data_IF_578333248518
#
_entry.id   IF_578333248518
#
_cell.length_a   1.000
_cell.length_b   1.000
_cell.length_c   1.000
_cell.angle_alpha   90.00
_cell.angle_beta   90.00
_cell.angle_gamma   90.00
#
_symmetry.space_group_name_H-M   'P 1'
#
loop_
_entity.id
_entity.type
_entity.pdbx_description
1 polymer ?
#
# COMPACT_ATOMS: atom_id res chain seq x y z
N UNK A 1 9.81 15.84 23.97
CA UNK A 1 10.69 16.57 23.20
C UNK A 1 10.02 17.46 22.68
N UNK A 2 10.86 18.62 21.98
CA UNK A 2 10.39 19.85 21.43
C UNK A 2 10.75 19.53 20.42
N UNK A 3 9.54 19.29 19.17
CA UNK A 3 9.12 18.86 17.45
C UNK A 3 9.72 20.00 17.05
N UNK A 4 10.74 19.97 16.51
CA UNK A 4 11.62 21.17 16.06
C UNK A 4 10.47 21.36 14.81
N UNK A 5 9.82 22.25 14.20
CA UNK A 5 8.99 22.74 13.14
C UNK A 5 9.85 23.52 12.22
N UNK A 6 9.71 23.80 10.98
CA UNK A 6 10.42 24.50 9.59
C UNK A 6 9.19 24.96 9.03
N UNK A 7 9.09 26.16 9.06
CA UNK A 7 8.81 27.03 7.74
C UNK A 7 9.41 26.17 5.99
N UNK A 8 8.56 26.36 5.19
CA UNK A 8 9.09 26.08 4.04
C UNK A 8 10.14 26.90 3.25
N UNK A 9 10.87 28.28 4.01
CA UNK A 9 11.59 29.23 3.58
C UNK A 9 13.02 28.53 4.68
N UNK A 10 12.57 28.07 5.73
CA UNK A 10 13.74 27.39 6.65
C UNK A 10 14.34 26.00 6.29
N UNK A 11 13.38 25.43 5.88
CA UNK A 11 13.54 24.35 4.87
C UNK A 11 14.00 24.05 3.56
N UNK A 12 14.00 24.92 3.23
CA UNK A 12 14.51 25.20 1.64
C UNK A 12 16.12 25.71 2.24
N UNK A 13 16.36 26.90 3.22
CA UNK A 13 17.90 26.82 3.93
C UNK A 13 18.25 25.70 4.22
N UNK A 14 17.82 24.61 5.23
CA UNK A 14 18.22 23.39 5.75
C UNK A 14 18.53 22.24 4.55
N UNK A 15 17.58 22.17 3.50
CA UNK A 15 17.91 21.08 2.78
C UNK A 15 18.99 21.61 1.42
N UNK A 16 18.99 23.20 1.01
CA UNK A 16 19.80 23.60 0.16
C UNK A 16 18.84 23.55 -1.25
N UNK A 17 17.51 23.02 -1.13
CA UNK A 17 16.34 22.90 -1.87
C UNK A 17 15.40 24.40 -2.33
N UNK A 18 15.91 24.80 -3.72
CA UNK A 18 14.84 26.07 -3.75
C UNK A 18 13.06 25.63 -3.00
N UNK A 19 12.79 26.70 -2.31
CA UNK A 19 11.18 27.06 -1.93
C UNK A 19 10.09 26.41 -2.88
N UNK A 20 10.28 26.91 -4.23
CA UNK A 20 9.22 26.71 -5.55
C UNK A 20 9.74 25.15 -5.76
N UNK A 21 10.44 24.75 -5.56
CA UNK A 21 11.12 23.40 -5.74
C UNK A 21 10.00 22.16 -4.69
N UNK A 22 10.32 22.31 -3.08
CA UNK A 22 9.73 21.78 -1.75
C UNK A 22 8.10 22.24 -2.36
N UNK A 23 7.56 23.30 -2.58
CA UNK A 23 5.74 23.29 -2.77
C UNK A 23 5.61 22.86 -3.93
N UNK A 24 6.27 22.51 -5.04
CA UNK A 24 6.09 21.75 -6.25
C UNK A 24 6.12 20.07 -5.67
N UNK A 25 6.60 19.75 -5.05
CA UNK A 25 6.67 18.20 -4.61
C UNK A 25 5.74 17.91 -3.66
N UNK A 26 5.35 19.03 -2.74
CA UNK A 26 4.25 18.39 -1.82
C UNK A 26 3.31 18.62 -2.79
N UNK A 27 3.05 19.37 -3.53
CA UNK A 27 1.82 19.72 -4.58
C UNK A 27 1.19 18.25 -5.61
N UNK A 28 2.67 17.64 -6.27
CA UNK A 28 2.85 16.68 -7.04
C UNK A 28 2.83 15.33 -6.08
N UNK A 29 3.19 15.10 -5.01
CA UNK A 29 3.50 13.89 -4.46
C UNK A 29 2.67 13.77 -3.30
N UNK A 30 1.35 13.95 -2.58
CA UNK A 30 0.52 14.07 -1.61
C UNK A 30 0.42 12.58 -0.63
N UNK A 31 0.88 11.39 -1.89
CA UNK A 31 0.59 10.28 -1.35
C UNK A 31 2.38 9.95 -0.47
N UNK A 32 3.35 11.06 -1.10
CA UNK A 32 4.74 10.65 -0.60
C UNK A 32 5.26 11.75 1.45
N UNK A 33 4.72 12.64 0.83
CA UNK A 33 4.21 13.59 1.82
C UNK A 33 3.38 13.77 2.94
N UNK A 34 3.17 13.17 4.11
CA UNK A 34 1.84 12.79 4.88
C UNK A 34 1.57 13.93 5.81
N UNK A 35 0.99 14.77 6.06
CA UNK A 35 0.61 15.63 7.05
C UNK A 35 0.77 14.25 8.52
N UNK A 36 0.94 15.64 9.50
CA UNK A 36 1.24 15.23 10.75
C UNK A 36 2.51 14.34 11.44
N UNK A 37 2.86 13.82 9.83
CA UNK A 37 4.49 13.13 10.14
C UNK A 37 5.34 13.81 9.12
N UNK A 38 5.37 14.59 8.24
CA UNK A 38 6.64 15.13 7.40
C UNK A 38 5.83 16.24 7.81
N UNK A 39 4.91 17.11 7.14
CA UNK A 39 3.96 18.21 7.26
C UNK A 39 3.03 18.66 8.33
N UNK A 40 3.00 19.67 9.08
CA UNK A 40 2.11 20.15 10.04
C UNK A 40 1.49 20.96 9.47
N UNK A 41 -0.05 21.91 9.89
CA UNK A 41 -0.22 22.85 9.66
C UNK A 41 -0.57 23.55 10.97
N UNK A 42 0.51 24.53 10.93
CA UNK A 42 0.00 25.85 12.27
C UNK A 42 -1.61 25.85 12.07
N UNK A 43 -1.89 26.64 13.23
CA UNK A 43 -3.01 27.66 13.73
C UNK A 43 -3.87 28.62 12.66
N UNK A 44 -3.15 28.96 11.53
CA UNK A 44 -2.87 30.38 10.56
C UNK A 44 -3.02 29.23 8.80
N UNK A 45 -3.39 27.93 8.92
CA UNK A 45 -2.81 27.02 7.97
C UNK A 45 -1.91 27.32 7.56
N UNK A 46 -0.34 27.66 7.67
CA UNK A 46 0.56 27.69 7.14
C UNK A 46 1.76 26.11 7.22
N UNK A 47 2.05 25.91 6.17
CA UNK A 47 2.50 24.36 6.24
C UNK A 47 3.76 24.38 6.93
N UNK A 48 4.23 23.58 7.91
CA UNK A 48 5.10 23.44 8.97
C UNK A 48 6.17 22.00 8.88
N UNK A 49 7.01 22.02 8.09
CA UNK A 49 7.98 20.90 7.96
C UNK A 49 8.34 20.21 9.19
N UNK A 50 8.43 19.24 9.98
CA UNK A 50 9.12 18.42 10.57
C UNK A 50 10.02 18.01 10.81
N UNK A 51 10.91 17.67 10.98
CA UNK A 51 12.41 16.88 11.25
C UNK A 51 12.74 15.47 10.35
N UNK A 52 11.16 14.84 10.41
CA UNK A 52 11.10 13.63 9.52
C UNK A 52 11.07 13.96 8.16
N UNK A 53 10.59 15.50 7.76
CA UNK A 53 10.20 16.00 6.71
C UNK A 53 11.20 16.69 5.62
N UNK A 54 12.12 16.97 6.72
CA UNK A 54 13.59 17.61 6.53
C UNK A 54 14.50 16.58 5.72
N UNK A 55 14.33 15.42 6.52
CA UNK A 55 15.30 14.51 6.08
C UNK A 55 14.12 13.44 4.96
N UNK A 56 13.25 13.12 4.52
CA UNK A 56 12.95 13.28 3.07
C UNK A 56 13.07 13.78 1.99
N UNK A 57 13.25 15.31 2.69
CA UNK A 57 13.57 16.34 1.45
C UNK A 57 14.94 16.29 1.17
N UNK A 58 16.02 15.75 2.12
CA UNK A 58 17.47 15.79 1.90
C UNK A 58 17.30 13.77 1.06
N UNK A 59 16.81 13.03 1.15
CA UNK A 59 16.85 11.68 0.28
C UNK A 59 16.62 11.71 -0.79
N UNK A 60 15.77 12.95 -1.25
CA UNK A 60 14.92 12.98 -2.70
C UNK A 60 16.09 14.08 -3.33
N UNK A 61 17.15 14.97 -3.13
CA UNK A 61 18.08 15.87 -3.47
C UNK A 61 18.89 14.71 -3.47
N UNK A 62 19.38 13.50 -2.69
CA UNK A 62 20.42 12.81 -2.92
C UNK A 62 20.01 12.27 -4.37
N UNK A 63 19.04 11.64 -4.44
CA UNK A 63 18.11 10.29 -6.11
C UNK A 63 18.36 11.52 -7.36
N UNK A 64 18.14 12.59 -7.11
CA UNK A 64 17.52 13.67 -8.42
C UNK A 64 19.52 13.44 -8.86
N UNK A 65 20.35 14.11 -7.59
CA UNK A 65 22.13 14.43 -8.26
C UNK A 65 22.41 13.15 -8.59
N UNK A 66 22.41 11.89 -8.24
CA UNK A 66 22.82 10.79 -8.61
C UNK A 66 22.31 10.40 -10.43
N UNK A 67 21.39 10.95 -11.12
CA UNK A 67 20.23 10.50 -12.00
C UNK A 67 20.84 11.81 -13.22
N UNK A 68 21.51 12.52 -13.12
CA UNK A 68 21.72 13.49 -14.49
C UNK A 68 21.95 13.42 -15.67
N UNK A 69 21.32 12.24 -16.15
CA UNK A 69 21.73 11.29 -17.39
C UNK A 69 20.57 11.14 -18.09
N UNK A 70 19.58 10.87 -17.31
CA UNK A 70 18.30 10.20 -18.62
C UNK A 70 16.76 10.93 -18.50
N UNK A 71 17.05 11.94 -19.22
CA UNK A 71 15.98 12.63 -19.47
C UNK A 71 14.82 11.64 -20.38
N UNK A 72 13.55 11.57 -20.49
CA UNK A 72 12.96 10.37 -20.96
C UNK A 72 12.65 9.08 -20.33
N UNK A 73 12.29 8.77 -19.35
CA UNK A 73 10.96 7.67 -19.02
C UNK A 73 9.46 8.56 -18.07
N UNK A 74 8.57 8.39 -19.07
CA UNK A 74 7.55 8.35 -18.05
C UNK A 74 7.49 7.22 -17.08
N UNK A 75 7.57 7.70 -15.90
CA UNK A 75 7.55 7.06 -14.65
C UNK A 75 6.02 6.73 -14.03
N UNK A 76 5.16 6.62 -14.88
CA UNK A 76 3.67 6.43 -14.34
C UNK A 76 3.54 4.89 -14.35
N UNK A 77 3.65 4.21 -12.97
CA UNK A 77 3.54 2.91 -12.61
C UNK A 77 4.20 2.27 -12.06
N UNK A 78 5.10 2.54 -11.55
CA UNK A 78 6.34 1.51 -10.45
C UNK A 78 5.71 1.52 -9.19
N UNK A 79 5.62 2.36 -8.67
CA UNK A 79 5.32 2.16 -6.88
C UNK A 79 4.47 0.91 -6.57
N UNK A 80 3.56 0.49 -7.24
CA UNK A 80 2.67 -0.55 -6.62
C UNK A 80 2.79 -1.63 -6.76
N UNK A 81 3.72 -2.17 -7.60
CA UNK A 81 4.79 -3.44 -7.91
C UNK A 81 5.65 -3.64 -6.43
N UNK A 82 6.64 -2.61 -5.97
CA UNK A 82 7.07 -2.84 -5.01
C UNK A 82 6.15 -3.63 -3.52
N UNK A 83 5.33 -3.11 -2.91
CA UNK A 83 4.37 -3.12 -2.26
C UNK A 83 3.85 -5.03 -2.75
N UNK A 84 3.49 -4.75 -3.60
CA UNK A 84 2.63 -6.21 -4.35
C UNK A 84 3.81 -7.41 -4.49
N UNK A 85 4.68 -6.92 -4.91
CA UNK A 85 6.55 -7.61 -4.70
C UNK A 85 6.82 -8.23 -2.93
N UNK A 86 6.68 -7.20 -2.17
CA UNK A 86 6.90 -7.67 -0.51
C UNK A 86 5.44 -8.39 -0.07
N UNK A 87 4.28 -7.84 -0.60
CA UNK A 87 3.11 -9.07 0.04
C UNK A 87 3.88 -10.38 -0.19
N UNK A 88 3.53 -10.44 -1.75
CA UNK A 88 4.27 -11.50 -2.96
C UNK A 88 5.26 -12.64 -1.86
N UNK A 89 6.13 -11.96 -1.30
CA UNK A 89 7.23 -12.79 -0.45
C UNK A 89 6.64 -12.81 0.93
N UNK A 90 5.75 -12.08 1.52
CA UNK A 90 5.06 -12.84 2.77
C UNK A 90 3.92 -13.62 2.58
N UNK A 91 3.25 -13.67 2.02
CA UNK A 91 2.30 -15.10 1.36
C UNK A 91 2.87 -16.16 0.86
N UNK A 92 3.79 -15.96 0.29
CA UNK A 92 4.53 -17.37 -0.16
C UNK A 92 5.47 -17.64 1.61
N UNK A 93 6.02 -17.10 2.32
CA UNK A 93 6.54 -17.45 2.91
C UNK A 93 5.32 -18.35 3.89
N UNK A 94 4.07 -17.20 4.11
CA UNK A 94 2.94 -18.13 5.40
C UNK A 94 2.71 -19.38 4.87
N UNK A 95 2.41 -19.54 3.25
CA UNK A 95 1.92 -20.49 2.06
C UNK A 95 2.78 -21.59 2.90
N UNK A 96 3.96 -21.56 2.90
CA UNK A 96 5.03 -22.34 2.78
C UNK A 96 4.75 -22.94 4.54
N UNK A 97 4.80 -22.43 5.17
CA UNK A 97 4.38 -22.30 6.60
C UNK A 97 3.33 -22.95 6.66
N UNK A 98 1.83 -22.60 6.64
CA UNK A 98 0.95 -23.61 6.42
C UNK A 98 1.17 -25.23 5.91
N UNK A 99 1.65 -25.13 5.05
CA UNK A 99 1.75 -26.36 4.44
C UNK A 99 2.62 -27.56 5.09
N UNK A 100 3.73 -27.04 5.50
CA UNK A 100 4.25 -27.66 6.00
C UNK A 100 3.68 -28.49 7.18
N UNK A 101 2.37 -27.72 7.94
CA UNK A 101 1.80 -28.09 8.70
C UNK A 101 0.11 -29.04 8.67
N UNK A 102 0.53 -29.21 7.16
CA UNK A 102 -0.98 -29.98 7.34
C UNK A 102 -0.88 -31.72 6.95
N UNK A 103 -1.69 -32.34 7.07
CA UNK A 103 -1.47 -33.67 7.52
C UNK A 103 -1.76 -33.89 6.20
N UNK A 104 -1.00 -35.31 5.83
CA UNK A 104 -0.89 -35.83 4.49
C UNK A 104 -2.48 -36.22 3.89
N UNK A 105 -3.05 -36.94 4.84
CA UNK A 105 -4.57 -36.71 4.23
C UNK A 105 -4.89 -35.38 3.20
N UNK A 106 -4.58 -34.69 3.89
CA UNK A 106 -4.82 -33.55 3.44
C UNK A 106 -4.30 -32.65 2.18
N UNK A 107 -2.94 -33.21 1.95
CA UNK A 107 -2.29 -32.58 1.14
C UNK A 107 -2.85 -33.55 -0.38
N UNK A 108 -3.51 -35.14 -0.04
CA UNK A 108 -3.85 -35.82 -0.89
C UNK A 108 -5.18 -35.32 -1.30
N UNK A 109 -5.88 -35.12 -0.79
CA UNK A 109 -7.38 -34.31 -0.91
C UNK A 109 -6.81 -33.10 -1.90
N UNK A 110 -6.15 -32.04 -1.45
CA UNK A 110 -5.69 -31.13 -2.39
C UNK A 110 -5.09 -31.38 -3.25
N UNK A 111 -4.62 -32.25 -3.48
CA UNK A 111 -4.41 -33.02 -5.09
C UNK A 111 -5.08 -33.52 -5.32
N UNK A 112 -6.23 -33.99 -4.95
CA UNK A 112 -7.32 -35.03 -5.83
C UNK A 112 -8.38 -33.52 -6.05
N UNK A 113 -8.54 -32.89 -5.57
CA UNK A 113 -9.38 -31.38 -5.89
C UNK A 113 -8.63 -30.69 -6.92
N UNK A 114 -7.56 -30.43 -6.52
CA UNK A 114 -6.72 -29.61 -8.08
C UNK A 114 -6.80 -30.33 -9.61
N UNK A 115 -6.60 -31.66 -9.74
CA UNK A 115 -6.42 -32.14 -10.86
C UNK A 115 -7.54 -32.93 -11.39
N UNK A 116 -8.44 -33.52 -10.06
CA UNK A 116 -9.43 -34.24 -10.37
C UNK A 116 -10.89 -34.13 -9.67
N UNK A 117 -11.39 -32.24 -9.38
CA UNK A 117 -12.58 -32.18 -8.59
C UNK A 117 -13.89 -32.82 -9.02
N UNK A 118 -14.75 -33.23 -7.91
CA UNK A 118 -15.88 -33.67 -8.22
C UNK A 118 -17.07 -32.00 -8.30
N UNK A 119 -18.39 -32.46 -8.76
CA UNK A 119 -18.81 -31.16 -8.69
C UNK A 119 -19.17 -30.55 -7.78
N UNK A 120 -19.37 -30.54 -6.53
CA UNK A 120 -19.62 -30.28 -5.39
C UNK A 120 -18.01 -29.97 -4.73
N UNK A 121 -16.81 -30.19 -5.21
CA UNK A 121 -15.45 -29.64 -4.70
C UNK A 121 -15.35 -28.31 -6.05
N UNK A 122 -15.44 -28.27 -7.10
CA UNK A 122 -15.91 -27.37 -7.65
C UNK A 122 -16.20 -25.73 -7.15
N UNK A 123 -17.90 -26.07 -7.18
CA UNK A 123 -18.29 -25.10 -6.34
C UNK A 123 -17.82 -24.39 -5.00
N UNK A 124 -17.43 -25.51 -4.10
CA UNK A 124 -16.57 -25.06 -3.16
C UNK A 124 -14.88 -24.16 -3.21
N UNK A 125 -14.56 -24.57 -4.20
CA UNK A 125 -13.46 -23.73 -5.20
C UNK A 125 -13.95 -22.57 -6.04
N UNK A 126 -14.57 -22.47 -6.38
CA UNK A 126 -15.17 -21.23 -7.44
C UNK A 126 -15.68 -20.51 -5.65
N UNK A 127 -16.65 -20.52 -5.18
CA UNK A 127 -16.75 -19.72 -3.53
C UNK A 127 -15.40 -19.15 -3.13
N UNK A 128 -14.47 -20.43 -2.69
CA UNK A 128 -13.30 -19.78 -1.67
C UNK A 128 -12.48 -18.88 -2.97
N UNK A 129 -12.22 -18.77 -3.97
CA UNK A 129 -11.70 -18.04 -4.95
C UNK A 129 -12.42 -16.79 -5.23
N UNK A 130 -13.53 -16.69 -5.18
CA UNK A 130 -14.27 -15.12 -4.60
C UNK A 130 -14.20 -14.94 -3.29
N UNK A 131 -14.30 -15.59 -2.68
CA UNK A 131 -14.08 -14.54 -1.40
C UNK A 131 -12.67 -14.18 -0.76
N UNK A 132 -11.84 -15.23 -1.71
CA UNK A 132 -10.42 -14.67 -1.12
C UNK A 132 -10.33 -13.42 -2.04
N UNK A 133 -11.02 -13.33 -3.58
CA UNK A 133 -11.34 -11.76 -4.21
C UNK A 133 -11.74 -10.69 -3.51
N UNK A 134 -13.15 -11.12 -2.99
CA UNK A 134 -13.58 -9.90 -1.80
C UNK A 134 -12.82 -9.40 -0.82
N UNK A 135 -12.00 -10.95 0.09
CA UNK A 135 -10.99 -10.01 1.54
C UNK A 135 -9.89 -9.37 0.83
N UNK A 136 -9.50 -9.83 -0.58
CA UNK A 136 -8.59 -9.21 -1.41
C UNK A 136 -8.69 -7.70 -1.76
N UNK A 137 -10.25 -7.43 -1.72
CA UNK A 137 -10.29 -6.39 -2.41
C UNK A 137 -11.26 -5.67 -1.17
N UNK A 138 -11.96 -6.08 -0.06
CA UNK A 138 -11.97 -5.33 1.42
C UNK A 138 -11.33 -3.81 1.44
N UNK A 139 -9.99 -4.16 0.85
CA UNK A 139 -8.48 -3.19 1.40
C UNK A 139 -8.33 -2.25 0.69
N UNK A 140 -8.66 -2.36 -0.48
CA UNK A 140 -9.09 -1.21 -1.51
C UNK A 140 -10.48 -0.23 -1.81
N UNK A 141 -11.57 -0.85 -1.11
CA UNK A 141 -13.00 -0.27 -0.29
C UNK A 141 -12.85 0.47 0.45
N UNK A 142 -12.91 1.73 0.61
CA UNK A 142 -12.99 2.81 1.22
C UNK A 142 -14.29 2.67 2.36
N UNK A 143 -14.23 2.89 3.56
CA UNK A 143 -14.82 3.02 5.13
C UNK A 143 -15.95 2.77 4.60
N UNK A 144 -16.60 3.22 4.06
CA UNK A 144 -17.93 3.80 3.66
C UNK A 144 -18.51 2.32 3.05
N UNK A 145 -18.18 1.66 2.45
CA UNK A 145 -18.71 0.37 2.10
C UNK A 145 -18.49 -0.91 2.68
N UNK A 146 -20.20 -0.38 3.91
CA UNK A 146 -20.48 -1.50 4.47
C UNK A 146 -21.15 -2.51 3.76
N UNK A 147 -20.90 -3.67 3.14
CA UNK A 147 -21.55 -5.05 2.66
C UNK A 147 -22.98 -4.58 2.96
N UNK A 148 -23.89 -4.55 2.26
CA UNK A 148 -25.55 -4.76 2.65
C UNK A 148 -25.38 -6.05 2.93
N UNK A 149 -25.67 -6.68 4.10
CA UNK A 149 -25.88 -7.71 4.40
C UNK A 149 -27.38 -8.39 3.76
N UNK A 150 -26.90 -9.09 2.76
CA UNK A 150 -28.30 -9.45 1.75
C UNK A 150 -28.49 -10.66 3.06
N UNK A 151 -29.87 -9.66 3.84
CA UNK A 151 -30.69 -10.66 5.27
C UNK A 151 -31.28 -12.06 4.19
N UNK A 152 -30.63 -13.17 4.68
CA UNK A 152 -31.38 -13.77 3.98
C UNK A 152 -33.17 -14.19 4.90
N UNK A 153 -34.05 -14.47 4.08
CA UNK A 153 -35.24 -15.29 4.85
C UNK A 153 -36.42 -14.98 3.95
N UNK A 154 -36.99 -15.48 3.10
CA UNK A 154 -37.95 -16.48 3.38
C UNK A 154 -38.08 -17.69 2.33
N UNK A 155 -37.69 -18.98 2.84
CA UNK A 155 -38.58 -20.21 2.56
C UNK A 155 -39.68 -19.87 2.69
N UNK A 156 -40.73 -20.57 1.40
CA UNK A 156 -41.88 -22.09 1.58
C UNK A 156 -42.42 -21.85 -0.15
N UNK A 157 -41.96 -23.47 0.08
CA UNK A 157 -43.32 -24.18 -1.09
C UNK A 157 -42.85 -23.65 -2.59
#
# INVERSE_FOLDING_TARGET
>A
MTQQLYTTPEAAKATGIPESTIRSWLRRHPEVFQFDVHVVADEHGVKLWTESGIELLHSRRATKNATEDDANFDAESDAPDLLESLLEEDSQRLANEYYRQLPGRTLQRIKQMRFNPTPEQRKIVELSFRAAINAGTEHLLLPTYQPMLLEGGDETD
#
